data_IF_605548650182
#
_entry.id   IF_605548650182
#
_cell.length_a   1.000
_cell.length_b   1.000
_cell.length_c   1.000
_cell.angle_alpha   90.00
_cell.angle_beta   90.00
_cell.angle_gamma   90.00
#
_symmetry.space_group_name_H-M   'P 1'
#
loop_
_entity.id
_entity.type
_entity.pdbx_description
1 polymer ?
#
# COMPACT_ATOMS: atom_id res chain seq x y z
N UNK A 1 32.49 55.16 23.19
CA UNK A 1 30.78 54.97 23.25
C UNK A 1 31.13 53.15 22.87
N UNK A 2 30.17 52.55 22.71
CA UNK A 2 30.39 51.00 22.72
C UNK A 2 29.31 50.21 21.92
N UNK A 3 30.08 49.28 20.63
CA UNK A 3 29.40 48.80 19.50
C UNK A 3 29.81 47.55 19.99
N UNK A 4 28.84 46.71 19.90
CA UNK A 4 29.07 45.56 20.64
C UNK A 4 29.44 43.97 19.42
N UNK A 5 29.86 43.18 19.60
CA UNK A 5 29.61 42.11 18.49
C UNK A 5 28.59 41.50 18.27
N UNK A 6 28.54 41.28 17.11
CA UNK A 6 27.22 40.61 16.67
C UNK A 6 27.22 38.99 17.12
N UNK A 7 26.14 38.60 17.53
CA UNK A 7 25.94 37.31 18.27
C UNK A 7 25.75 36.53 17.08
N UNK A 8 26.30 35.31 17.11
CA UNK A 8 26.01 33.91 15.98
C UNK A 8 24.48 33.26 16.41
N UNK A 9 24.13 33.33 15.43
CA UNK A 9 22.37 32.59 15.14
C UNK A 9 22.61 31.23 14.75
N UNK A 10 22.23 30.35 16.20
CA UNK A 10 23.03 29.13 15.92
C UNK A 10 21.37 28.50 15.01
N UNK A 11 21.85 28.23 13.72
CA UNK A 11 20.90 27.43 12.51
C UNK A 11 20.66 26.05 13.40
N UNK A 12 19.46 26.46 13.65
CA UNK A 12 18.96 25.00 14.60
C UNK A 12 18.41 23.87 13.49
N UNK A 13 18.63 23.23 13.03
CA UNK A 13 19.13 21.94 12.51
C UNK A 13 17.60 21.26 12.07
N UNK A 14 16.73 21.09 11.24
CA UNK A 14 15.48 20.96 10.88
C UNK A 14 15.14 19.47 11.61
N UNK A 15 16.00 18.26 11.56
CA UNK A 15 15.38 16.78 12.42
C UNK A 15 14.73 17.54 13.63
N UNK A 16 15.62 18.36 14.55
CA UNK A 16 15.60 18.55 15.44
C UNK A 16 13.96 18.83 16.09
N UNK A 17 13.83 19.97 15.10
CA UNK A 17 12.63 20.28 14.94
C UNK A 17 11.45 19.56 14.91
N UNK A 18 11.85 18.48 13.78
CA UNK A 18 10.91 17.71 13.58
C UNK A 18 10.76 16.97 14.46
N UNK A 19 11.73 16.14 15.08
CA UNK A 19 11.54 15.58 16.46
C UNK A 19 10.23 15.78 17.56
N UNK A 20 10.58 17.57 17.56
CA UNK A 20 10.26 18.46 18.72
C UNK A 20 8.97 18.15 18.52
N UNK A 21 8.42 18.29 17.41
CA UNK A 21 7.32 18.64 17.31
C UNK A 21 6.46 16.93 16.90
N UNK A 22 7.09 16.16 16.79
CA UNK A 22 6.50 14.47 17.17
C UNK A 22 6.21 14.41 18.01
N UNK A 23 7.11 14.43 19.26
CA UNK A 23 7.22 14.16 20.57
C UNK A 23 5.96 15.71 21.59
N UNK A 24 6.17 16.87 20.92
CA UNK A 24 4.67 17.62 20.80
C UNK A 24 3.38 16.84 21.14
N UNK A 25 3.16 16.31 19.61
CA UNK A 25 1.68 15.74 19.46
C UNK A 25 1.62 14.46 20.06
N UNK A 26 2.68 13.57 20.71
CA UNK A 26 2.69 12.25 21.20
C UNK A 26 2.15 12.92 22.94
N UNK A 27 2.56 13.83 23.39
CA UNK A 27 2.13 14.11 24.56
C UNK A 27 0.90 15.04 24.58
N UNK A 28 0.59 15.49 23.76
CA UNK A 28 -1.07 15.77 23.30
C UNK A 28 -2.03 14.99 23.23
N UNK A 29 -1.58 13.47 22.44
CA UNK A 29 -2.16 12.45 22.43
C UNK A 29 -2.41 12.07 23.88
N UNK A 30 -1.32 11.42 24.62
CA UNK A 30 -1.51 10.68 25.74
C UNK A 30 -2.52 11.69 26.98
N UNK A 31 -2.55 13.23 27.04
CA UNK A 31 -3.42 14.02 27.87
C UNK A 31 -5.08 14.02 27.25
N UNK A 32 -4.88 13.53 25.96
CA UNK A 32 -6.38 13.55 25.50
C UNK A 32 -7.07 11.50 26.26
N UNK A 33 -6.17 11.01 26.37
CA UNK A 33 -6.15 9.65 26.87
C UNK A 33 -6.26 10.03 28.40
N UNK A 34 -5.88 10.40 28.92
CA UNK A 34 -5.60 10.46 30.12
C UNK A 34 -7.10 11.58 31.16
N UNK A 35 -7.83 12.21 29.83
CA UNK A 35 -8.86 12.67 30.27
C UNK A 35 -9.84 11.95 30.19
N UNK A 36 -10.13 10.96 29.49
CA UNK A 36 -10.78 9.81 29.40
C UNK A 36 -11.42 9.12 30.34
N UNK A 37 -10.27 8.71 31.03
CA UNK A 37 -9.79 7.86 31.96
C UNK A 37 -10.84 8.17 33.42
N UNK A 38 -11.33 9.08 33.70
CA UNK A 38 -11.77 9.66 34.71
C UNK A 38 -13.20 9.23 35.33
N UNK A 39 -14.35 8.32 34.10
CA UNK A 39 -15.62 7.73 34.90
C UNK A 39 -15.55 6.36 34.34
N UNK A 40 -14.89 5.64 35.16
CA UNK A 40 -15.84 4.23 35.84
C UNK A 40 -15.39 3.77 37.03
N UNK A 41 -15.82 3.33 38.08
CA UNK A 41 -16.32 2.41 39.15
C UNK A 41 -16.80 1.62 39.36
N UNK A 42 -16.83 0.15 39.66
CA UNK A 42 -17.35 -0.46 39.45
C UNK A 42 -17.86 -0.91 40.81
N UNK A 43 -19.20 -1.32 41.75
CA UNK A 43 -19.77 -1.37 43.07
C UNK A 43 -19.39 -2.88 43.07
N UNK A 44 -19.90 -3.51 44.71
CA UNK A 44 -19.92 -4.46 44.11
C UNK A 44 -21.48 -5.37 45.28
N UNK A 45 -21.72 -6.24 45.15
CA UNK A 45 -22.89 -7.23 45.51
C UNK A 45 -23.02 -6.89 46.75
N UNK A 46 -23.99 -7.46 47.54
CA UNK A 46 -23.94 -7.62 48.89
C UNK A 46 -25.21 -9.15 49.15
N UNK A 47 -25.56 -10.59 50.06
CA UNK A 47 -25.95 -11.32 50.08
C UNK A 47 -26.65 -10.52 51.84
N UNK A 48 -27.57 -11.68 52.04
CA UNK A 48 -28.85 -11.40 52.75
C UNK A 48 -28.42 -12.14 54.36
N UNK A 49 -29.22 -11.30 55.38
CA UNK A 49 -29.31 -10.96 56.45
C UNK A 49 -30.46 -10.41 57.55
N UNK A 50 -31.01 -10.76 58.42
CA UNK A 50 -31.87 -11.16 59.47
C UNK A 50 -33.12 -10.93 60.14
N UNK A 51 -34.39 -11.32 59.59
CA UNK A 51 -35.48 -12.12 60.32
C UNK A 51 -36.14 -11.81 61.62
N UNK A 52 -37.11 -10.42 61.96
CA UNK A 52 -38.21 -11.29 62.80
C UNK A 52 -38.48 -11.06 63.64
N UNK A 53 -39.34 -10.76 65.06
CA UNK A 53 -40.53 -11.41 64.93
C UNK A 53 -41.63 -9.87 65.75
N UNK A 54 -43.09 -10.62 65.34
CA UNK A 54 -44.33 -10.57 66.34
C UNK A 54 -45.30 -9.26 65.95
N UNK A 55 -46.66 -9.15 66.32
CA UNK A 55 -47.23 -10.08 66.95
C UNK A 55 -49.15 -9.93 66.22
N UNK A 56 -49.48 -11.19 66.47
CA UNK A 56 -51.25 -11.07 66.25
C UNK A 56 -51.82 -10.37 67.12
N UNK A 57 -53.18 -9.88 66.75
CA UNK A 57 -54.34 -10.68 67.00
C UNK A 57 -55.28 -9.96 65.63
N UNK A 58 -56.16 -11.19 64.74
CA UNK A 58 -57.38 -11.65 65.52
C UNK A 58 -58.32 -10.73 65.95
N UNK A 59 -59.85 -11.09 65.18
CA UNK A 59 -61.37 -10.87 65.68
C UNK A 59 -61.80 -9.97 66.05
N UNK A 60 -62.81 -9.04 66.27
CA UNK A 60 -64.18 -9.74 66.52
C UNK A 60 -65.03 -8.98 65.45
N UNK A 61 -66.26 -9.32 65.34
CA UNK A 61 -67.28 -8.45 63.98
C UNK A 61 -68.53 -7.82 64.42
N UNK A 62 -68.63 -6.21 64.24
CA UNK A 62 -69.79 -6.15 64.47
C UNK A 62 -71.23 -5.57 63.21
N UNK A 63 -72.46 -5.74 63.83
CA UNK A 63 -73.55 -6.19 63.00
C UNK A 63 -73.79 -4.11 63.33
N UNK A 64 -75.28 -3.87 62.66
CA UNK A 64 -75.35 -2.60 61.92
C UNK A 64 -76.23 -1.35 62.76
N UNK A 65 -76.49 -0.06 62.80
CA UNK A 65 -77.01 0.79 63.19
C UNK A 65 -77.33 1.92 62.37
N UNK A 66 -79.16 1.39 62.35
CA UNK A 66 -79.84 2.36 61.40
C UNK A 66 -80.80 3.25 62.14
N UNK A 67 -81.04 4.48 62.28
CA UNK A 67 -80.96 5.78 61.15
C UNK A 67 -81.25 7.19 62.41
N UNK A 68 -80.98 8.22 61.70
CA UNK A 68 -81.13 9.56 61.94
C UNK A 68 -81.06 10.65 60.34
N UNK A 69 -81.80 10.90 59.92
CA UNK A 69 -82.90 11.62 59.95
C UNK A 69 -82.22 13.22 60.60
N UNK A 70 -82.65 14.31 59.76
CA UNK A 70 -82.08 15.78 59.37
C UNK A 70 -80.57 16.08 59.39
N UNK A 71 -79.55 16.56 58.05
CA UNK A 71 -80.78 17.77 57.60
C UNK A 71 -80.53 17.56 56.17
N UNK A 72 -80.99 19.36 55.63
CA UNK A 72 -80.63 19.16 54.36
C UNK A 72 -79.58 19.95 53.60
N UNK A 73 -78.71 19.00 52.99
CA UNK A 73 -77.78 19.81 51.99
C UNK A 73 -77.87 19.80 50.87
N UNK A 74 -77.65 21.39 50.05
CA UNK A 74 -77.75 21.43 48.84
C UNK A 74 -77.43 20.12 47.34
N UNK A 75 -77.90 20.16 46.55
CA UNK A 75 -77.41 19.07 45.53
C UNK A 75 -76.66 20.68 44.65
N UNK A 76 -74.72 19.46 44.43
CA UNK A 76 -74.37 20.53 43.82
C UNK A 76 -74.72 20.32 42.14
N UNK A 77 -74.26 21.38 41.27
CA UNK A 77 -74.58 21.67 40.20
C UNK A 77 -74.41 20.41 39.18
N UNK A 78 -74.96 19.76 38.12
CA UNK A 78 -74.30 18.95 37.44
C UNK A 78 -73.27 19.11 36.60
N UNK A 79 -72.50 18.38 36.59
CA UNK A 79 -71.18 18.42 35.62
C UNK A 79 -71.66 18.68 34.46
N UNK A 80 -70.92 19.74 33.55
CA UNK A 80 -71.51 19.91 32.65
C UNK A 80 -71.55 19.34 31.51
N UNK A 81 -72.21 18.43 30.11
CA UNK A 81 -72.05 17.18 29.71
C UNK A 81 -71.00 17.88 28.22
N UNK A 82 -69.80 17.05 28.28
CA UNK A 82 -68.92 17.32 27.25
C UNK A 82 -69.32 16.82 25.80
N UNK A 83 -69.75 17.89 24.72
CA UNK A 83 -70.69 18.28 23.96
C UNK A 83 -69.74 17.22 22.63
N UNK A 84 -70.13 16.67 21.77
CA UNK A 84 -69.23 15.68 20.95
C UNK A 84 -68.52 16.74 19.86
N UNK A 85 -67.46 16.92 20.21
CA UNK A 85 -66.40 17.69 19.19
C UNK A 85 -66.78 18.19 17.54
N UNK A 86 -67.34 19.13 17.24
CA UNK A 86 -67.76 19.18 16.05
C UNK A 86 -66.34 19.70 15.19
N UNK A 87 -66.04 18.67 14.31
CA UNK A 87 -65.05 19.30 13.46
C UNK A 87 -65.46 20.67 12.51
N UNK A 88 -65.00 21.70 13.49
CA UNK A 88 -64.69 22.92 12.17
C UNK A 88 -64.47 22.47 10.88
N UNK A 89 -64.38 23.77 9.89
CA UNK A 89 -64.25 23.49 8.42
C UNK A 89 -62.83 23.54 8.55
N UNK A 90 -61.87 24.57 9.55
CA UNK A 90 -60.42 24.20 9.06
C UNK A 90 -59.84 23.08 9.08
N UNK A 91 -60.37 22.22 10.01
CA UNK A 91 -59.83 21.31 10.66
C UNK A 91 -59.42 19.63 8.87
N UNK A 92 -60.99 20.57 8.37
CA UNK A 92 -61.41 19.47 7.08
C UNK A 92 -60.41 20.00 6.03
N UNK A 93 -60.00 21.38 5.82
CA UNK A 93 -58.83 21.49 5.02
C UNK A 93 -57.76 20.73 5.03
N UNK A 94 -57.13 21.18 6.44
CA UNK A 94 -56.00 20.54 6.81
C UNK A 94 -55.99 19.24 6.78
N UNK A 95 -57.16 18.45 6.84
CA UNK A 95 -57.33 16.41 7.00
C UNK A 95 -57.61 16.77 4.84
N UNK A 96 -57.88 17.17 4.35
CA UNK A 96 -57.61 17.18 2.92
C UNK A 96 -56.28 17.17 2.41
N UNK A 97 -55.49 18.52 2.35
CA UNK A 97 -53.78 19.06 2.58
C UNK A 97 -53.13 17.51 3.06
N UNK A 98 -52.85 16.70 4.35
CA UNK A 98 -52.81 15.66 4.97
C UNK A 98 -52.54 14.52 3.82
N UNK A 99 -54.02 14.07 3.22
CA UNK A 99 -54.14 13.32 2.24
C UNK A 99 -53.76 13.75 1.25
N UNK A 100 -53.19 14.49 0.31
CA UNK A 100 -53.32 15.28 -0.76
C UNK A 100 -51.74 14.71 -0.72
N UNK A 101 -51.39 15.47 -0.14
CA UNK A 101 -49.57 15.34 0.11
C UNK A 101 -48.84 14.39 0.72
N UNK A 102 -49.43 13.56 1.47
CA UNK A 102 -49.41 12.76 2.26
C UNK A 102 -49.51 11.19 1.72
N UNK A 103 -51.25 11.08 2.03
CA UNK A 103 -51.02 9.70 1.74
C UNK A 103 -51.83 9.34 0.13
N UNK A 104 -51.85 10.30 -0.60
CA UNK A 104 -51.84 10.06 -1.86
C UNK A 104 -50.70 9.43 -2.29
N UNK A 105 -49.08 10.45 -2.31
CA UNK A 105 -48.08 10.26 -3.12
C UNK A 105 -47.54 8.59 -2.48
N UNK A 106 -47.42 8.37 -0.98
CA UNK A 106 -47.39 7.63 -0.60
C UNK A 106 -48.26 5.68 -0.62
N UNK A 107 -49.49 6.39 -0.85
CA UNK A 107 -50.07 5.01 -1.65
C UNK A 107 -50.04 4.86 -3.21
N UNK A 108 -49.09 6.17 -4.25
CA UNK A 108 -49.23 5.71 -5.59
C UNK A 108 -47.46 5.00 -5.39
N UNK A 109 -46.65 5.65 -4.26
CA UNK A 109 -45.41 5.14 -4.17
C UNK A 109 -45.66 3.10 -3.61
N UNK A 110 -46.67 2.88 -2.90
CA UNK A 110 -46.86 1.46 -2.57
C UNK A 110 -47.63 0.57 -3.69
N UNK A 111 -48.21 1.27 -4.50
CA UNK A 111 -48.54 0.55 -5.81
C UNK A 111 -47.76 0.35 -6.78
N UNK A 112 -46.67 1.39 -7.07
CA UNK A 112 -45.67 0.99 -7.87
C UNK A 112 -44.75 -0.05 -7.60
N UNK A 113 -44.39 0.17 -6.28
CA UNK A 113 -43.56 -0.70 -5.58
C UNK A 113 -43.78 -2.38 -5.75
N UNK A 114 -45.25 -2.32 -5.25
CA UNK A 114 -45.98 -3.69 -5.40
C UNK A 114 -46.40 -4.26 -6.87
N UNK A 115 -46.93 -3.31 -7.56
CA UNK A 115 -47.61 -3.76 -9.09
C UNK A 115 -45.95 -3.54 -10.04
N UNK A 116 -45.46 -2.85 -10.04
CA UNK A 116 -44.28 -3.04 -11.32
C UNK A 116 -42.60 -2.80 -11.28
N UNK A 117 -42.72 -2.50 -9.37
CA UNK A 117 -41.06 -2.63 -9.23
C UNK A 117 -40.68 -4.50 -9.53
N UNK A 118 -39.75 -4.38 -10.25
CA UNK A 118 -39.18 -5.96 -10.30
C UNK A 118 -38.43 -6.28 -9.20
N UNK A 119 -38.41 -7.56 -8.82
CA UNK A 119 -37.52 -8.28 -7.69
C UNK A 119 -36.06 -8.51 -8.29
N UNK A 120 -34.82 -7.66 -7.32
CA UNK A 120 -33.62 -8.00 -7.60
C UNK A 120 -33.06 -9.08 -6.65
N UNK A 121 -32.39 -9.88 -7.65
CA UNK A 121 -31.70 -11.01 -6.86
C UNK A 121 -29.89 -10.42 -6.56
N UNK A 122 -29.14 -11.43 -5.59
CA UNK A 122 -28.19 -11.26 -5.73
C UNK A 122 -26.91 -12.17 -5.30
N UNK A 123 -25.83 -11.96 -6.20
CA UNK A 123 -24.80 -13.06 -5.93
C UNK A 123 -23.70 -12.55 -5.43
N UNK A 124 -23.41 -13.26 -4.44
CA UNK A 124 -22.29 -12.88 -3.70
C UNK A 124 -20.85 -13.94 -3.58
N UNK A 125 -19.63 -13.22 -4.09
CA UNK A 125 -18.13 -13.67 -3.99
C UNK A 125 -17.31 -13.12 -3.26
N UNK A 126 -16.55 -13.85 -2.71
CA UNK A 126 -15.62 -13.26 -2.32
C UNK A 126 -14.00 -13.79 -2.19
N UNK A 127 -13.11 -13.40 -2.89
CA UNK A 127 -11.79 -14.00 -2.96
C UNK A 127 -10.51 -12.85 -2.85
N UNK A 128 -9.30 -13.36 -2.72
CA UNK A 128 -8.04 -13.20 -2.30
C UNK A 128 -7.09 -12.95 -3.57
N UNK A 129 -6.08 -12.37 -3.76
CA UNK A 129 -5.00 -12.33 -4.51
C UNK A 129 -3.84 -13.24 -3.58
N UNK A 130 -2.86 -14.29 -3.84
CA UNK A 130 -2.17 -15.22 -3.07
C UNK A 130 -0.70 -15.14 -4.04
N UNK A 131 0.11 -14.48 -3.12
CA UNK A 131 1.67 -14.95 -3.69
C UNK A 131 2.36 -16.28 -2.88
N UNK A 132 2.51 -16.93 -3.92
CA UNK A 132 3.77 -18.17 -3.21
C UNK A 132 4.79 -17.47 -2.81
N UNK A 133 5.21 -16.89 -1.84
CA UNK A 133 6.63 -16.28 -1.32
C UNK A 133 6.99 -16.97 -0.56
N UNK A 134 8.34 -17.47 -1.11
CA UNK A 134 9.37 -18.57 -0.95
C UNK A 134 9.81 -18.33 1.06
N UNK A 135 8.98 -18.62 1.95
CA UNK A 135 9.71 -18.40 3.47
C UNK A 135 11.33 -18.98 4.21
N UNK A 136 12.37 -18.86 2.64
CA UNK A 136 13.47 -19.50 3.00
C UNK A 136 14.53 -18.29 3.13
N UNK A 137 14.99 -18.39 4.53
CA UNK A 137 15.69 -17.58 5.45
C UNK A 137 17.01 -17.32 5.21
N UNK A 138 17.62 -17.99 3.94
CA UNK A 138 18.18 -17.39 2.73
C UNK A 138 18.17 -15.70 2.25
N UNK A 139 17.24 -15.68 1.72
CA UNK A 139 16.77 -14.66 1.17
C UNK A 139 17.06 -13.11 1.54
N UNK A 140 17.09 -13.36 2.73
CA UNK A 140 16.42 -12.25 3.68
C UNK A 140 16.93 -10.22 3.38
N UNK A 141 17.60 -10.46 2.38
CA UNK A 141 18.45 -9.45 1.94
C UNK A 141 18.11 -9.00 0.47
N UNK A 142 17.81 -9.99 -0.60
CA UNK A 142 17.29 -9.70 -1.86
C UNK A 142 15.76 -9.73 -2.05
N UNK A 143 15.00 -10.71 -0.90
CA UNK A 143 13.79 -10.98 -0.63
C UNK A 143 13.06 -9.08 0.19
N UNK A 144 14.08 -8.37 0.63
CA UNK A 144 14.38 -7.10 1.24
C UNK A 144 14.16 -5.73 -0.17
N UNK A 145 14.97 -6.41 -1.16
CA UNK A 145 14.30 -5.11 -2.55
C UNK A 145 14.01 -5.60 -3.27
N UNK A 146 13.06 -6.79 -3.35
CA UNK A 146 12.25 -7.16 -3.79
C UNK A 146 10.79 -6.99 -3.32
N UNK A 147 10.55 -6.38 -2.26
CA UNK A 147 9.64 -5.77 -1.64
C UNK A 147 9.53 -4.51 -1.86
N UNK A 148 10.67 -3.72 -2.21
CA UNK A 148 10.01 -2.13 -2.49
C UNK A 148 9.68 -2.28 -3.95
N UNK A 149 9.60 -3.11 -5.14
CA UNK A 149 9.15 -3.34 -5.72
C UNK A 149 7.57 -3.51 -6.58
N UNK A 150 6.75 -4.24 -5.84
CA UNK A 150 5.23 -4.39 -6.24
C UNK A 150 4.94 -5.51 -4.74
N UNK A 151 4.46 -5.17 -3.91
CA UNK A 151 3.32 -6.12 -2.71
C UNK A 151 2.09 -6.01 -3.20
N UNK A 152 1.56 -7.02 -2.66
CA UNK A 152 0.00 -7.93 -3.35
C UNK A 152 -0.92 -6.65 -2.76
N UNK A 153 -0.77 -5.51 -1.90
CA UNK A 153 -1.45 -4.64 -2.13
C UNK A 153 -1.68 -4.09 -3.07
N UNK A 154 -0.67 -3.45 -4.29
CA UNK A 154 -1.16 -3.14 -5.47
C UNK A 154 -2.20 -3.90 -6.26
N UNK A 155 -1.72 -5.43 -6.43
CA UNK A 155 -2.79 -5.88 -7.24
C UNK A 155 -3.97 -6.37 -6.87
N UNK A 156 -4.75 -6.13 -5.94
CA UNK A 156 -5.87 -6.11 -5.33
C UNK A 156 -6.51 -4.59 -5.80
N UNK A 157 -5.89 -3.32 -5.49
CA UNK A 157 -5.89 -2.52 -5.79
C UNK A 157 -6.23 -2.18 -7.25
N UNK A 158 -5.29 -2.50 -8.05
CA UNK A 158 -5.62 -2.53 -9.56
C UNK A 158 -7.00 -3.51 -10.23
N UNK A 159 -7.53 -4.77 -9.42
CA UNK A 159 -8.01 -5.59 -9.27
C UNK A 159 -9.41 -4.70 -9.13
N UNK A 160 -9.60 -4.01 -7.69
CA UNK A 160 -10.90 -3.56 -7.00
C UNK A 160 -11.06 -2.53 -8.40
N UNK A 161 -10.30 -1.65 -8.78
CA UNK A 161 -10.30 -0.41 -10.34
C UNK A 161 -10.64 -1.44 -11.43
N UNK A 162 -10.62 -2.43 -11.89
CA UNK A 162 -10.94 -3.21 -12.99
C UNK A 162 -12.12 -3.55 -12.76
N UNK A 163 -12.85 -4.12 -11.87
CA UNK A 163 -14.09 -4.83 -11.74
C UNK A 163 -14.67 -3.35 -11.77
N UNK A 164 -14.37 -2.28 -11.39
CA UNK A 164 -15.46 -1.05 -11.70
C UNK A 164 -14.95 -0.32 -13.03
N UNK A 165 -14.50 -0.76 -13.57
CA UNK A 165 -13.73 -0.23 -15.20
C UNK A 165 -15.06 -0.31 -16.06
N UNK A 166 -14.87 0.48 -17.49
CA UNK A 166 -15.27 -0.16 -18.63
C UNK A 166 -15.05 -1.32 -19.56
N UNK A 167 -13.71 -1.55 -19.10
CA UNK A 167 -12.97 -2.59 -19.78
C UNK A 167 -13.62 -4.00 -19.30
N UNK A 168 -13.75 -4.44 -17.97
CA UNK A 168 -14.39 -5.41 -17.64
C UNK A 168 -16.24 -5.76 -17.96
N UNK A 169 -17.05 -4.24 -18.17
CA UNK A 169 -18.03 -4.53 -18.40
C UNK A 169 -18.32 -4.81 -19.66
N UNK A 170 -17.46 -4.41 -20.56
CA UNK A 170 -17.13 -4.79 -22.42
C UNK A 170 -16.89 -6.53 -22.13
N UNK A 171 -15.61 -6.74 -21.81
CA UNK A 171 -15.62 -8.03 -21.50
C UNK A 171 -17.09 -9.05 -21.13
N UNK A 172 -17.10 -8.67 -20.33
CA UNK A 172 -18.80 -9.55 -19.97
C UNK A 172 -19.42 -9.32 -20.71
N UNK A 173 -20.16 -8.06 -21.39
CA UNK A 173 -20.91 -7.74 -22.38
C UNK A 173 -20.76 -8.43 -23.34
N UNK A 174 -19.71 -8.63 -24.19
CA UNK A 174 -19.09 -9.73 -24.94
C UNK A 174 -19.43 -11.06 -24.98
N UNK A 175 -19.73 -11.34 -24.17
CA UNK A 175 -20.22 -12.97 -23.48
C UNK A 175 -21.38 -13.38 -23.25
N UNK A 176 -22.32 -12.09 -21.98
CA UNK A 176 -23.70 -12.79 -21.88
C UNK A 176 -24.56 -11.82 -22.20
N UNK A 177 -24.13 -10.61 -23.25
CA UNK A 177 -24.75 -9.98 -23.36
C UNK A 177 -25.81 -8.67 -22.42
N UNK A 178 -24.99 -7.93 -21.40
CA UNK A 178 -25.59 -7.63 -20.39
C UNK A 178 -26.43 -6.81 -20.88
N UNK A 179 -27.10 -6.39 -22.02
CA UNK A 179 -28.00 -5.26 -22.61
C UNK A 179 -29.01 -5.95 -22.19
N UNK A 180 -29.01 -6.95 -22.93
CA UNK A 180 -30.07 -7.87 -22.78
C UNK A 180 -30.47 -8.63 -21.28
N UNK A 181 -29.59 -8.77 -20.87
CA UNK A 181 -30.22 -8.98 -19.24
C UNK A 181 -30.54 -7.72 -18.25
N UNK A 182 -29.80 -6.97 -18.11
CA UNK A 182 -30.65 -5.84 -18.02
C UNK A 182 -31.57 -5.16 -18.41
N UNK A 183 -32.31 -5.27 -19.31
CA UNK A 183 -33.55 -5.48 -19.85
C UNK A 183 -34.45 -6.33 -20.22
N UNK A 184 -34.30 -7.55 -19.36
CA UNK A 184 -35.23 -8.46 -19.26
C UNK A 184 -36.54 -7.93 -18.91
N UNK A 185 -36.57 -7.43 -18.05
CA UNK A 185 -38.03 -7.16 -17.19
C UNK A 185 -38.16 -5.13 -18.13
N UNK A 186 -38.95 -5.57 -19.20
CA UNK A 186 -39.43 -4.19 -19.83
C UNK A 186 -39.88 -2.84 -18.82
N UNK A 187 -40.74 -4.39 -17.75
CA UNK A 187 -42.17 -3.29 -17.18
C UNK A 187 -41.12 -2.14 -16.08
N UNK A 188 -40.33 -2.20 -15.65
CA UNK A 188 -39.48 -1.59 -14.55
C UNK A 188 -38.26 -0.36 -15.57
N UNK A 189 -39.01 0.80 -16.00
CA UNK A 189 -38.47 1.45 -16.51
C UNK A 189 -37.84 2.61 -15.53
N UNK A 190 -37.26 2.43 -14.54
CA UNK A 190 -36.20 2.85 -13.33
C UNK A 190 -35.20 2.00 -12.94
N UNK A 191 -35.20 0.87 -12.74
CA UNK A 191 -34.34 -0.18 -12.60
C UNK A 191 -33.62 -0.82 -13.83
N UNK A 192 -34.29 -0.78 -14.96
CA UNK A 192 -33.71 -1.59 -15.82
C UNK A 192 -32.83 -0.09 -16.94
N UNK A 193 -31.76 -1.04 -17.70
CA UNK A 193 -30.83 0.12 -18.28
C UNK A 193 -31.40 1.01 -19.01
N UNK A 194 -32.71 0.56 -19.94
CA UNK A 194 -33.79 1.70 -20.84
C UNK A 194 -33.13 1.45 -22.26
N UNK A 195 -33.72 2.79 -22.52
CA UNK A 195 -33.06 2.79 -24.47
C UNK A 195 -31.58 2.97 -24.70
N UNK A 196 -30.91 3.82 -23.15
CA UNK A 196 -29.92 4.21 -24.03
C UNK A 196 -28.80 2.92 -24.01
N UNK A 197 -28.35 2.48 -24.82
CA UNK A 197 -27.08 1.07 -25.01
C UNK A 197 -26.21 1.54 -25.07
N UNK A 198 -25.48 2.72 -24.99
CA UNK A 198 -24.25 3.23 -24.84
C UNK A 198 -23.36 2.11 -23.50
N UNK A 199 -21.97 1.93 -24.47
CA UNK A 199 -20.92 1.51 -23.28
C UNK A 199 -20.88 1.75 -21.73
N UNK A 200 -21.23 3.42 -21.83
CA UNK A 200 -21.03 4.33 -20.89
C UNK A 200 -21.68 4.27 -19.84
N UNK A 201 -23.70 4.19 -20.28
CA UNK A 201 -24.80 3.92 -19.95
C UNK A 201 -25.12 2.77 -19.40
N UNK A 202 -24.42 1.60 -19.82
CA UNK A 202 -24.35 0.24 -19.26
C UNK A 202 -23.09 0.23 -18.19
N UNK A 203 -21.84 0.79 -18.19
CA UNK A 203 -20.80 0.90 -17.06
C UNK A 203 -21.25 1.99 -15.79
N UNK A 204 -22.26 2.90 -16.00
CA UNK A 204 -22.88 3.77 -14.65
C UNK A 204 -24.28 2.60 -14.25
N UNK A 205 -24.96 1.93 -15.14
CA UNK A 205 -25.27 0.84 -14.17
C UNK A 205 -24.91 0.24 -13.87
N UNK A 206 -23.91 -0.80 -14.72
CA UNK A 206 -22.90 -1.79 -13.60
C UNK A 206 -22.23 -1.39 -12.46
N UNK A 207 -22.28 -0.15 -11.78
CA UNK A 207 -21.80 0.44 -10.71
C UNK A 207 -22.71 0.59 -9.64
N UNK A 208 -24.16 0.23 -10.44
CA UNK A 208 -25.28 0.54 -9.46
C UNK A 208 -25.43 -1.32 -9.45
N UNK A 209 -25.21 -1.67 -9.81
CA UNK A 209 -25.78 -3.17 -10.29
C UNK A 209 -24.43 -4.55 -9.67
N UNK A 210 -23.19 -3.93 -9.54
CA UNK A 210 -21.83 -4.98 -9.12
C UNK A 210 -21.54 -3.55 -7.94
N UNK A 211 -21.43 -4.05 -6.59
CA UNK A 211 -20.83 -3.50 -5.66
C UNK A 211 -19.53 -4.43 -5.04
N UNK A 212 -18.50 -3.75 -5.35
CA UNK A 212 -17.54 -4.18 -4.72
C UNK A 212 -16.92 -3.63 -3.27
N UNK A 213 -16.67 -4.20 -2.37
CA UNK A 213 -15.79 -4.06 -1.43
C UNK A 213 -14.17 -4.33 -1.46
N UNK A 214 -13.37 -3.68 -0.58
CA UNK A 214 -12.07 -4.08 0.04
C UNK A 214 -11.56 -3.85 0.79
N UNK A 215 -10.94 -5.17 1.41
CA UNK A 215 -10.86 -5.02 2.75
C UNK A 215 -8.83 -5.35 2.61
N UNK A 216 -8.34 -3.95 2.65
CA UNK A 216 -7.01 -3.47 2.43
C UNK A 216 -6.16 -4.33 3.51
N UNK A 217 -7.41 -4.82 4.58
CA UNK A 217 -5.82 -5.20 5.50
C UNK A 217 -5.72 -6.81 5.36
N UNK A 218 -7.23 -7.77 4.85
CA UNK A 218 -6.91 -9.20 4.42
C UNK A 218 -6.58 -9.28 3.10
N UNK A 219 -6.75 -8.62 2.21
CA UNK A 219 -6.54 -8.80 0.85
C UNK A 219 -7.98 -9.12 0.48
N UNK A 220 -8.56 -9.36 0.80
CA UNK A 220 -9.62 -9.40 0.07
C UNK A 220 -10.44 -8.95 -0.75
N UNK A 221 -11.25 -9.07 -1.55
CA UNK A 221 -12.61 -8.41 -2.53
C UNK A 221 -13.64 -9.28 -2.20
N UNK A 222 -14.27 -8.54 -1.78
CA UNK A 222 -16.21 -8.96 -1.84
C UNK A 222 -16.80 -8.41 -3.29
N UNK A 223 -17.66 -8.96 -3.47
CA UNK A 223 -18.52 -8.43 -5.14
C UNK A 223 -19.42 -9.09 -4.72
N UNK A 224 -20.43 -7.92 -4.64
CA UNK A 224 -21.95 -8.48 -4.56
C UNK A 224 -22.96 -8.20 -6.19
N UNK A 225 -23.42 -8.88 -6.65
CA UNK A 225 -23.40 -8.65 -8.19
C UNK A 225 -25.36 -8.57 -7.82
N UNK A 226 -25.84 -8.07 -8.64
CA UNK A 226 -27.32 -7.94 -8.43
C UNK A 226 -28.11 -8.19 -9.97
N UNK A 227 -28.82 -8.49 -10.19
CA UNK A 227 -29.89 -8.88 -11.22
C UNK A 227 -31.25 -9.14 -11.25
N UNK A 228 -31.96 -8.98 -12.27
CA UNK A 228 -33.61 -9.34 -11.80
C UNK A 228 -33.86 -11.18 -12.09
N UNK A 229 -32.83 -12.32 -12.07
CA UNK A 229 -33.31 -13.13 -11.97
C UNK A 229 -31.61 -13.74 -11.06
N UNK A 230 -31.91 -15.02 -10.30
CA UNK A 230 -30.97 -15.12 -9.37
C UNK A 230 -30.20 -15.94 -10.14
N UNK A 231 -30.32 -16.44 -11.06
CA UNK A 231 -29.22 -17.30 -12.54
C UNK A 231 -28.53 -16.39 -13.35
N UNK A 232 -29.07 -15.25 -13.57
CA UNK A 232 -28.45 -14.08 -14.22
C UNK A 232 -27.44 -13.54 -13.34
N UNK A 233 -27.42 -12.79 -12.22
CA UNK A 233 -26.87 -12.93 -10.85
C UNK A 233 -25.53 -13.39 -10.61
N UNK A 234 -26.32 -14.98 -10.75
CA UNK A 234 -24.85 -15.54 -10.54
C UNK A 234 -23.93 -15.84 -11.51
N UNK A 235 -24.35 -15.69 -12.64
CA UNK A 235 -24.18 -15.69 -14.16
C UNK A 235 -22.77 -14.65 -14.07
N UNK A 236 -22.93 -13.55 -14.07
CA UNK A 236 -22.30 -12.22 -13.99
C UNK A 236 -21.65 -12.34 -12.98
N UNK A 237 -21.54 -13.29 -11.27
CA UNK A 237 -20.70 -12.97 -10.45
C UNK A 237 -19.72 -14.01 -10.74
N UNK A 238 -19.61 -15.26 -11.68
CA UNK A 238 -19.11 -16.12 -12.08
C UNK A 238 -17.95 -15.38 -13.16
N UNK A 239 -18.24 -14.91 -14.65
CA UNK A 239 -18.05 -13.75 -15.49
C UNK A 239 -16.97 -12.77 -14.86
N UNK A 240 -17.14 -12.29 -13.69
CA UNK A 240 -16.38 -11.04 -12.64
C UNK A 240 -15.22 -11.94 -12.08
N UNK A 241 -15.64 -13.19 -11.62
CA UNK A 241 -14.85 -14.06 -11.35
C UNK A 241 -13.33 -14.49 -12.22
N UNK A 242 -14.21 -14.96 -13.59
CA UNK A 242 -13.40 -15.24 -14.29
C UNK A 242 -12.62 -13.96 -14.91
N UNK A 243 -12.64 -13.13 -15.33
CA UNK A 243 -12.31 -12.23 -15.57
C UNK A 243 -10.91 -11.19 -14.90
N UNK A 244 -11.16 -11.59 -13.41
CA UNK A 244 -10.39 -11.28 -12.42
C UNK A 244 -9.52 -12.50 -12.35
N UNK A 245 -9.50 -13.16 -12.81
CA UNK A 245 -8.82 -14.29 -12.86
C UNK A 245 -7.30 -14.33 -13.80
N UNK A 246 -8.04 -13.85 -15.27
CA UNK A 246 -7.69 -13.52 -16.86
C UNK A 246 -6.73 -12.41 -16.35
N UNK A 247 -7.00 -11.74 -15.28
CA UNK A 247 -6.46 -10.13 -15.15
C UNK A 247 -4.95 -10.52 -14.36
N UNK A 248 -5.13 -11.23 -13.15
CA UNK A 248 -4.29 -11.89 -12.42
C UNK A 248 -3.04 -12.60 -12.80
N UNK A 249 -3.66 -13.68 -14.01
CA UNK A 249 -2.55 -14.45 -14.85
C UNK A 249 -1.99 -13.63 -15.82
N UNK A 250 -2.63 -12.27 -16.51
CA UNK A 250 -2.08 -11.67 -17.37
C UNK A 250 -0.92 -10.94 -16.84
N UNK A 251 -1.03 -10.00 -15.72
CA UNK A 251 -0.13 -9.16 -14.95
C UNK A 251 1.06 -10.34 -14.64
N UNK A 252 0.44 -11.34 -14.22
CA UNK A 252 1.82 -12.39 -13.66
C UNK A 252 2.77 -12.68 -14.80
N UNK A 253 2.47 -13.14 -16.18
CA UNK A 253 2.68 -13.66 -17.30
C UNK A 253 3.77 -12.19 -17.57
N UNK A 254 2.82 -11.52 -17.82
CA UNK A 254 3.86 -10.10 -18.22
C UNK A 254 4.69 -10.12 -16.95
N UNK A 255 4.85 -9.82 -15.71
CA UNK A 255 6.05 -9.50 -14.78
C UNK A 255 6.90 -10.83 -15.19
N UNK A 256 6.65 -11.96 -15.13
CA UNK A 256 7.44 -12.97 -15.60
C UNK A 256 9.09 -12.43 -17.12
N UNK A 257 7.91 -12.51 -18.07
CA UNK A 257 8.58 -12.11 -19.05
C UNK A 257 9.74 -10.90 -18.95
N UNK A 258 8.72 -9.77 -18.47
CA UNK A 258 9.60 -8.48 -18.30
C UNK A 258 10.81 -8.75 -17.44
N UNK A 259 10.66 -9.85 -16.11
CA UNK A 259 11.66 -10.34 -15.35
C UNK A 259 12.78 -10.92 -15.69
N UNK A 260 12.13 -11.84 -16.79
CA UNK A 260 13.46 -12.59 -17.59
C UNK A 260 14.00 -11.64 -18.53
N UNK A 261 13.52 -10.80 -19.12
CA UNK A 261 13.95 -10.31 -20.12
C UNK A 261 15.04 -9.04 -19.72
N UNK A 262 14.80 -8.36 -18.47
CA UNK A 262 15.61 -7.21 -18.02
C UNK A 262 16.83 -8.01 -17.23
N UNK A 263 16.83 -9.57 -16.07
CA UNK A 263 17.41 -10.08 -16.31
C UNK A 263 18.92 -10.71 -16.95
N UNK A 264 18.10 -11.11 -18.57
CA UNK A 264 18.95 -11.40 -19.95
C UNK A 264 19.41 -9.87 -20.29
N UNK A 265 19.06 -8.82 -20.29
CA UNK A 265 19.39 -8.12 -20.88
C UNK A 265 21.17 -7.40 -20.03
N UNK A 266 21.03 -7.36 -18.67
CA UNK A 266 21.60 -6.91 -17.89
C UNK A 266 22.64 -7.75 -17.88
N UNK A 267 22.46 -9.16 -17.89
CA UNK A 267 23.81 -10.39 -17.81
C UNK A 267 24.39 -10.01 -19.34
N UNK A 268 23.93 -9.56 -20.51
CA UNK A 268 24.09 -9.20 -21.54
C UNK A 268 24.89 -8.17 -21.89
N UNK A 269 24.97 -6.94 -20.77
CA UNK A 269 25.64 -5.68 -20.62
C UNK A 269 26.80 -6.25 -19.96
N UNK A 270 26.36 -6.78 -19.11
CA UNK A 270 27.97 -7.06 -17.82
C UNK A 270 28.76 -8.24 -18.70
N UNK A 271 28.41 -9.05 -19.47
CA UNK A 271 29.70 -10.04 -20.16
C UNK A 271 30.15 -8.77 -21.27
N UNK A 272 29.30 -7.98 -22.23
CA UNK A 272 30.01 -7.11 -22.96
C UNK A 272 31.14 -6.24 -22.21
N UNK A 273 30.79 -5.59 -20.97
CA UNK A 273 31.26 -4.81 -20.14
C UNK A 273 33.09 -5.79 -19.27
N UNK A 274 32.04 -6.80 -19.09
CA UNK A 274 33.60 -7.83 -18.87
C UNK A 274 34.41 -8.36 -19.77
N UNK A 275 34.03 -8.47 -21.14
CA UNK A 275 34.77 -8.63 -22.47
C UNK A 275 35.87 -7.11 -22.64
N UNK A 276 35.12 -6.53 -23.05
CA UNK A 276 35.87 -4.99 -23.16
C UNK A 276 37.02 -4.64 -22.29
N UNK A 277 36.85 -4.50 -20.60
CA UNK A 277 37.93 -4.70 -19.78
C UNK A 277 38.90 -6.11 -20.01
N UNK A 278 38.51 -7.00 -20.25
CA UNK A 278 40.07 -7.63 -20.47
C UNK A 278 40.54 -7.70 -21.91
N UNK A 279 39.63 -7.08 -22.74
CA UNK A 279 40.47 -6.78 -24.14
C UNK A 279 41.22 -5.61 -23.92
N UNK A 280 40.73 -4.35 -22.85
CA UNK A 280 41.80 -3.59 -22.85
C UNK A 280 43.20 -3.63 -21.75
N UNK A 281 42.54 -4.54 -21.18
CA UNK A 281 43.91 -5.07 -19.99
C UNK A 281 44.92 -5.91 -21.13
N UNK A 282 44.50 -6.54 -21.95
CA UNK A 282 45.18 -7.22 -23.11
C UNK A 282 46.05 -6.94 -23.95
N UNK A 283 45.14 -5.35 -24.36
CA UNK A 283 45.92 -4.53 -25.43
C UNK A 283 47.08 -3.67 -24.61
N UNK A 284 46.89 -3.50 -23.36
CA UNK A 284 47.75 -2.72 -22.37
C UNK A 284 48.72 -3.67 -22.20
N UNK A 285 49.10 -4.95 -21.80
CA UNK A 285 50.07 -5.57 -21.53
C UNK A 285 50.58 -5.70 -22.91
N UNK A 286 49.92 -6.19 -24.27
CA UNK A 286 50.84 -6.16 -25.52
C UNK A 286 51.51 -4.82 -25.74
N UNK A 287 51.08 -3.71 -25.28
CA UNK A 287 51.59 -1.94 -26.03
C UNK A 287 52.54 -2.02 -24.65
N UNK A 288 52.36 -2.35 -23.98
CA UNK A 288 53.62 -2.32 -23.15
C UNK A 288 54.63 -3.47 -22.36
N UNK A 289 54.51 -4.64 -23.31
CA UNK A 289 54.99 -5.55 -23.78
C UNK A 289 55.33 -5.90 -22.17
N UNK A 290 54.65 -6.05 -21.59
CA UNK A 290 54.21 -6.72 -19.84
C UNK A 290 53.52 -8.33 -19.96
N UNK A 291 54.46 -9.12 -19.30
CA UNK A 291 54.27 -10.51 -19.14
C UNK A 291 53.28 -10.55 -17.81
N UNK A 292 54.17 -10.01 -16.77
CA UNK A 292 53.79 -10.00 -15.23
C UNK A 292 54.05 -8.84 -14.89
N UNK A 293 53.38 -7.59 -14.60
CA UNK A 293 54.28 -6.25 -14.44
C UNK A 293 54.32 -6.34 -12.78
N UNK A 294 53.78 -7.25 -12.13
CA UNK A 294 55.09 -7.32 -10.59
C UNK A 294 55.80 -7.87 -10.34
N UNK A 295 55.74 -8.90 -11.29
CA UNK A 295 57.18 -9.58 -11.63
C UNK A 295 58.30 -8.78 -12.08
N UNK A 296 57.95 -8.28 -12.98
CA UNK A 296 58.96 -7.18 -13.62
C UNK A 296 59.45 -6.10 -13.01
N UNK A 297 58.34 -5.37 -12.45
CA UNK A 297 58.68 -4.19 -11.50
C UNK A 297 59.64 -4.68 -10.08
N UNK A 298 59.40 -6.10 -9.64
CA UNK A 298 60.03 -6.63 -8.37
C UNK A 298 61.43 -7.15 -8.88
N UNK A 299 61.69 -7.44 -10.11
CA UNK A 299 62.73 -8.25 -10.61
C UNK A 299 64.13 -6.48 -10.73
N UNK A 300 63.41 -5.71 -11.80
CA UNK A 300 63.96 -4.21 -11.61
C UNK A 300 64.74 -3.84 -10.26
N UNK A 301 63.41 -3.70 -9.27
CA UNK A 301 63.80 -3.49 -8.11
C UNK A 301 64.86 -4.05 -7.41
N UNK A 302 64.94 -5.63 -7.66
CA UNK A 302 66.29 -6.15 -6.85
C UNK A 302 67.14 -6.28 -7.75
N UNK A 303 67.41 -5.92 -9.09
CA UNK A 303 68.52 -5.92 -9.65
C UNK A 303 69.49 -4.15 -8.99
N UNK A 304 68.48 -3.09 -8.84
CA UNK A 304 68.90 -2.05 -8.37
C UNK A 304 69.29 -2.12 -7.44
N UNK A 305 68.73 -2.61 -5.84
CA UNK A 305 69.32 -3.55 -4.87
C UNK A 305 70.20 -4.13 -4.59
N UNK A 306 70.70 -4.96 -5.78
CA UNK A 306 71.93 -5.44 -5.76
C UNK A 306 72.79 -4.73 -5.96
N UNK A 307 72.54 -3.63 -7.02
CA UNK A 307 73.45 -2.99 -7.69
C UNK A 307 74.21 -1.74 -6.78
N UNK A 308 73.34 -1.28 -5.67
CA UNK A 308 73.32 -0.32 -4.93
C UNK A 308 73.87 -1.40 -3.47
N UNK A 309 74.09 -2.52 -3.70
CA UNK A 309 74.14 -3.12 -2.45
C UNK A 309 76.04 -3.43 -2.69
N UNK A 310 76.40 -3.65 -4.17
CA UNK A 310 78.08 -3.78 -4.59
C UNK A 310 79.00 -2.59 -4.70
N UNK A 311 78.14 -1.16 -5.20
CA UNK A 311 78.47 0.33 -4.90
C UNK A 311 78.78 0.73 -3.54
N UNK A 312 77.65 -0.02 -2.54
CA UNK A 312 77.80 0.22 -1.25
C UNK A 312 79.66 -0.59 -0.64
N UNK A 313 79.37 -1.87 -1.22
CA UNK A 313 80.16 -2.69 -0.69
C UNK A 313 82.02 -2.06 -1.15
N UNK A 314 81.70 -1.77 -2.27
CA UNK A 314 83.13 -1.07 -3.07
C UNK A 314 83.18 -0.12 -2.74
N UNK A 315 82.81 1.24 -2.12
CA UNK A 315 82.76 2.26 -1.67
C UNK A 315 83.48 2.04 0.09
N UNK A 316 83.00 1.06 0.55
CA UNK A 316 83.72 0.55 1.76
C UNK A 316 84.85 0.38 1.81
N UNK A 317 85.39 -1.13 0.54
CA UNK A 317 86.20 -1.58 0.30
C UNK A 317 87.61 -0.40 -0.29
N UNK A 318 87.09 0.75 -0.86
CA UNK A 318 87.83 2.34 -0.91
C UNK A 318 88.19 2.84 0.12
N UNK A 319 87.32 2.86 0.66
CA UNK A 319 87.61 3.48 2.32
C UNK A 319 88.70 3.21 3.11
N UNK A 320 88.61 1.78 3.55
CA UNK A 320 89.20 1.01 3.84
C UNK A 320 90.71 0.84 3.48
N UNK A 321 91.00 0.69 1.97
CA UNK A 321 92.25 1.21 1.88
C UNK A 321 93.01 2.27 1.87
N UNK A 322 91.72 3.43 1.55
CA UNK A 322 92.40 4.97 1.64
C UNK A 322 92.84 4.57 3.03
N UNK A 323 92.43 3.94 4.26
CA UNK A 323 93.22 4.25 5.83
C UNK A 323 94.79 3.82 5.83
N UNK A 324 95.33 3.06 4.63
CA UNK A 324 96.75 2.84 4.80
C UNK A 324 97.69 2.85 3.43
N UNK A 325 96.65 3.37 2.29
CA UNK A 325 97.26 3.23 1.14
C UNK A 325 96.95 4.92 0.37
N UNK A 326 98.11 5.43 -0.44
CA UNK A 326 98.02 6.23 -1.36
C UNK A 326 96.75 6.32 -2.54
N UNK A 327 96.33 7.75 -2.12
CA UNK A 327 94.98 7.99 -3.19
C UNK A 327 95.43 7.40 -4.74
N UNK A 328 96.90 7.70 -4.91
CA UNK A 328 96.87 7.41 -6.54
C UNK A 328 97.65 5.53 -6.61
N UNK A 329 97.49 4.78 -5.35
CA UNK A 329 98.03 3.53 -5.60
C UNK A 329 96.90 2.87 -6.45
N UNK A 330 97.54 2.08 -7.34
CA UNK A 330 96.53 1.84 -8.72
C UNK A 330 95.65 0.83 -8.37
N UNK A 331 95.55 0.12 -6.71
CA UNK A 331 94.11 -0.67 -6.22
C UNK A 331 93.20 0.19 -6.04
N UNK A 332 93.74 1.73 -5.67
CA UNK A 332 92.35 2.57 -5.53
C UNK A 332 92.17 2.85 -6.50
N UNK A 333 92.41 3.31 -7.66
CA UNK A 333 92.34 3.44 -9.04
C UNK A 333 91.59 2.43 -9.46
N UNK A 334 91.59 1.84 -9.01
CA UNK A 334 90.81 0.05 -9.94
C UNK A 334 89.50 0.09 -8.90
N UNK A 335 89.56 0.51 -7.59
CA UNK A 335 88.19 0.38 -6.92
C UNK A 335 87.26 1.79 -7.07
N UNK A 336 88.25 2.78 -8.04
CA UNK A 336 87.19 3.89 -8.41
C UNK A 336 86.73 3.48 -9.41
N UNK A 337 87.36 3.08 -10.85
CA UNK A 337 87.10 2.38 -11.96
C UNK A 337 85.56 1.19 -11.65
N UNK A 338 85.28 0.77 -10.66
CA UNK A 338 84.40 -0.38 -10.25
C UNK A 338 83.01 0.58 -10.24
N UNK A 339 83.35 1.11 -8.95
CA UNK A 339 82.44 2.68 -8.50
C UNK A 339 81.81 3.28 -9.88
N UNK A 340 82.45 4.01 -10.59
CA UNK A 340 82.22 4.65 -11.74
C UNK A 340 80.91 3.76 -12.72
N UNK A 341 81.90 2.19 -13.16
CA UNK A 341 81.27 1.29 -13.81
C UNK A 341 79.83 0.87 -13.02
N UNK A 342 79.58 0.49 -11.83
CA UNK A 342 78.15 0.60 -11.22
C UNK A 342 77.41 1.68 -11.05
N UNK A 343 78.12 2.94 -10.58
CA UNK A 343 77.03 4.30 -10.64
C UNK A 343 76.81 4.21 -12.04
N UNK A 344 77.26 4.35 -13.10
CA UNK A 344 76.80 4.40 -14.30
C UNK A 344 76.07 3.70 -15.01
N UNK A 345 75.92 2.24 -13.77
CA UNK A 345 74.86 1.53 -13.95
C UNK A 345 73.87 1.44 -13.55
N UNK A 346 73.82 2.02 -12.31
CA UNK A 346 72.49 2.42 -11.62
C UNK A 346 71.39 3.96 -12.18
N UNK A 347 72.55 4.63 -12.69
CA UNK A 347 72.13 5.82 -13.31
C UNK A 347 71.07 5.37 -14.77
N UNK A 348 72.31 4.57 -15.49
CA UNK A 348 71.15 3.41 -16.73
C UNK A 348 69.71 3.07 -16.01
N UNK A 349 70.17 2.29 -14.91
CA UNK A 349 68.68 1.59 -14.68
C UNK A 349 67.87 2.23 -14.28
N UNK A 350 67.78 3.69 -12.92
CA UNK A 350 67.25 4.26 -13.04
C UNK A 350 66.67 5.28 -14.11
N UNK A 351 67.73 5.79 -15.23
CA UNK A 351 67.21 6.40 -16.35
C UNK A 351 65.94 5.04 -17.21
N UNK A 352 66.35 4.00 -17.40
CA UNK A 352 65.34 2.83 -18.03
C UNK A 352 64.01 3.38 -17.32
N UNK A 353 64.00 3.17 -15.76
CA UNK A 353 62.93 3.60 -14.90
C UNK A 353 62.01 4.75 -15.41
N UNK A 354 62.62 6.09 -15.68
CA UNK A 354 62.34 7.31 -15.49
C UNK A 354 61.75 7.83 -17.44
N UNK A 355 62.51 6.45 -18.13
CA UNK A 355 62.87 7.88 -19.47
C UNK A 355 63.29 6.37 -20.49
N UNK A 356 62.19 5.49 -21.05
CA UNK A 356 61.96 5.26 -22.39
C UNK A 356 62.58 3.47 -22.63
N UNK A 357 61.72 2.99 -22.88
CA UNK A 357 61.55 1.67 -23.76
C UNK A 357 60.24 0.97 -23.61
N UNK A 358 59.53 1.21 -22.82
CA UNK A 358 57.89 0.95 -22.86
C UNK A 358 57.33 2.44 -22.88
N UNK A 359 56.18 2.53 -23.04
CA UNK A 359 55.43 3.85 -24.03
C UNK A 359 54.66 4.75 -22.67
N UNK A 360 55.46 4.81 -21.44
CA UNK A 360 55.27 5.74 -20.56
C UNK A 360 55.95 5.74 -19.18
N UNK A 361 56.23 6.36 -18.62
CA UNK A 361 57.23 6.20 -17.11
C UNK A 361 56.67 4.77 -16.18
N UNK A 362 57.51 4.33 -16.00
CA UNK A 362 57.24 3.06 -14.68
C UNK A 362 56.25 2.93 -14.08
N UNK A 363 55.75 4.64 -12.95
CA UNK A 363 54.87 4.38 -12.25
C UNK A 363 53.27 4.66 -12.91
N UNK A 364 53.01 4.88 -13.90
CA UNK A 364 52.28 5.69 -14.87
C UNK A 364 51.56 4.41 -15.37
N UNK A 365 52.80 3.39 -16.05
CA UNK A 365 52.30 1.97 -16.10
C UNK A 365 51.86 1.04 -15.15
N UNK A 366 52.26 0.73 -13.86
CA UNK A 366 52.12 0.37 -12.61
C UNK A 366 50.45 0.87 -12.36
N UNK A 367 50.14 1.91 -12.49
CA UNK A 367 48.98 3.34 -12.24
C UNK A 367 48.03 2.59 -12.75
N UNK A 368 48.32 2.64 -14.30
CA UNK A 368 47.14 2.04 -15.44
C UNK A 368 46.53 0.97 -15.33
N UNK A 369 47.76 -0.36 -14.56
CA UNK A 369 47.36 -1.67 -15.06
C UNK A 369 46.78 -1.64 -13.30
N UNK A 370 46.56 -0.96 -12.01
CA UNK A 370 45.73 -1.49 -10.96
C UNK A 370 44.81 -1.06 -11.47
N UNK A 371 44.54 0.38 -12.19
CA UNK A 371 43.11 0.71 -12.33
C UNK A 371 42.46 -0.55 -13.34
N UNK A 372 43.09 -0.71 -13.99
CA UNK A 372 42.91 -2.29 -15.26
C UNK A 372 42.41 -3.46 -14.70
N UNK A 373 43.01 -3.50 -13.80
CA UNK A 373 42.76 -4.68 -12.31
C UNK A 373 41.73 -4.38 -12.21
N UNK A 374 41.44 -3.53 -10.71
CA UNK A 374 40.22 -3.15 -10.55
C UNK A 374 39.19 -2.90 -11.15
N UNK A 375 38.96 -2.67 -12.39
CA UNK A 375 38.17 -2.72 -13.85
C UNK A 375 37.72 -3.95 -13.70
N UNK A 376 38.35 -4.88 -13.88
CA UNK A 376 38.58 -6.61 -14.23
C UNK A 376 37.63 -7.17 -12.96
N UNK A 377 38.08 -6.83 -11.73
CA UNK A 377 37.40 -7.24 -10.37
C UNK A 377 35.88 -6.62 -10.50
N UNK A 378 35.42 -5.43 -10.85
CA UNK A 378 34.00 -5.31 -10.86
C UNK A 378 33.40 -5.84 -11.98
N UNK A 379 34.00 -5.74 -13.15
CA UNK A 379 33.26 -6.31 -13.92
C UNK A 379 33.11 -8.10 -13.85
N UNK A 380 33.88 -8.58 -13.20
CA UNK A 380 33.72 -10.00 -12.76
C UNK A 380 32.43 -10.11 -11.94
N UNK A 381 32.12 -9.14 -10.74
CA UNK A 381 31.66 -8.91 -9.92
C UNK A 381 30.07 -8.61 -10.44
N UNK A 382 30.24 -7.81 -11.28
CA UNK A 382 28.77 -7.44 -11.69
C UNK A 382 28.37 -8.54 -12.95
N UNK A 383 29.38 -9.33 -13.68
CA UNK A 383 28.61 -10.40 -14.18
C UNK A 383 28.38 -11.65 -13.46
N UNK A 384 29.10 -11.58 -12.43
CA UNK A 384 28.61 -12.96 -11.76
C UNK A 384 27.10 -12.40 -10.19
N UNK A 385 26.56 -11.17 -10.40
CA UNK A 385 25.55 -10.63 -10.04
C UNK A 385 24.45 -10.91 -11.09
N UNK A 386 24.96 -10.52 -12.39
CA UNK A 386 24.31 -10.73 -13.48
C UNK A 386 23.43 -11.90 -13.84
N UNK A 387 24.30 -12.89 -13.85
CA UNK A 387 24.35 -14.65 -13.57
C UNK A 387 23.33 -14.82 -13.15
N UNK A 388 23.70 -14.44 -11.47
CA UNK A 388 22.63 -14.88 -10.38
C UNK A 388 21.12 -14.14 -9.83
N UNK A 389 20.93 -12.76 -10.79
CA UNK A 389 20.08 -12.11 -11.10
C UNK A 389 19.24 -13.03 -12.16
N UNK A 390 19.61 -13.75 -12.89
CA UNK A 390 19.27 -14.52 -14.41
C UNK A 390 18.45 -16.29 -13.74
N UNK A 391 19.14 -16.57 -13.16
CA UNK A 391 19.13 -17.64 -12.38
C UNK A 391 17.97 -17.50 -11.08
N UNK A 392 17.41 -16.82 -10.84
CA UNK A 392 17.04 -16.07 -10.07
C UNK A 392 15.73 -15.86 -10.81
N UNK A 393 15.39 -14.98 -11.88
CA UNK A 393 14.23 -14.37 -13.03
C UNK A 393 13.97 -15.93 -13.32
N UNK A 394 14.74 -16.88 -13.63
CA UNK A 394 14.48 -18.15 -14.56
C UNK A 394 13.42 -19.10 -13.24
N UNK A 395 14.08 -18.75 -12.43
CA UNK A 395 13.61 -19.93 -11.00
C UNK A 395 11.97 -19.30 -10.89
N UNK A 396 12.13 -18.31 -10.53
CA UNK A 396 10.34 -17.43 -10.58
C UNK A 396 9.52 -17.29 -12.18
N UNK A 397 10.01 -17.86 -12.72
CA UNK A 397 9.04 -17.86 -14.08
C UNK A 397 9.09 -19.56 -14.28
N UNK A 398 9.63 -20.36 -14.02
CA UNK A 398 9.33 -21.65 -13.58
C UNK A 398 8.29 -21.90 -12.77
N UNK A 399 7.49 -20.91 -11.74
CA UNK A 399 6.62 -21.26 -10.56
C UNK A 399 5.39 -20.38 -11.25
N UNK A 400 4.70 -21.01 -10.06
CA UNK A 400 3.04 -20.01 -10.29
C UNK A 400 2.99 -18.94 -8.52
N UNK A 401 3.97 -18.12 -9.02
CA UNK A 401 4.02 -17.19 -7.87
C UNK A 401 2.67 -16.60 -7.50
N UNK A 402 1.63 -16.29 -8.48
CA UNK A 402 0.83 -15.51 -8.14
C UNK A 402 -0.67 -16.17 -8.71
N UNK A 403 -1.73 -16.53 -8.40
CA UNK A 403 -2.81 -16.28 -8.28
C UNK A 403 -4.25 -16.21 -7.48
N UNK A 404 -5.52 -16.17 -7.99
CA UNK A 404 -6.61 -15.80 -7.49
C UNK A 404 -7.53 -16.61 -6.78
N UNK A 405 -7.64 -16.99 -5.62
CA UNK A 405 -8.11 -18.07 -4.63
C UNK A 405 -9.61 -17.60 -4.26
N UNK A 406 -10.58 -17.98 -4.76
CA UNK A 406 -12.25 -17.83 -4.50
C UNK A 406 -12.27 -18.41 -3.13
N UNK A 407 -12.20 -17.59 -2.03
CA UNK A 407 -12.82 -17.84 -1.08
C UNK A 407 -14.93 -18.61 -0.76
N UNK A 408 -15.79 -17.68 -1.24
CA UNK A 408 -16.59 -17.97 -1.22
C UNK A 408 -17.03 -18.08 -3.12
N UNK A 409 -17.46 -18.59 -3.79
CA UNK A 409 -17.66 -18.86 -4.58
C UNK A 409 -19.17 -18.77 -4.77
N UNK A 410 -19.36 -17.73 -6.73
CA UNK A 410 -21.13 -17.32 -6.63
C UNK A 410 -21.86 -17.85 -6.17
N UNK A 411 -22.90 -17.24 -5.20
CA UNK A 411 -23.77 -17.90 -4.94
C UNK A 411 -25.24 -17.63 -6.01
N UNK A 412 -26.06 -18.89 -5.10
CA UNK A 412 -27.62 -18.30 -5.80
C UNK A 412 -28.57 -18.41 -4.61
N UNK A 413 -29.20 -17.15 -4.94
CA UNK A 413 -30.00 -16.36 -4.08
C UNK A 413 -31.41 -17.04 -4.26
N UNK A 414 -31.91 -17.81 -2.93
CA UNK A 414 -33.60 -18.25 -3.11
C UNK A 414 -34.33 -17.23 -2.41
N UNK A 415 -34.35 -15.90 -2.54
CA UNK A 415 -34.92 -14.75 -1.75
C UNK A 415 -34.61 -13.72 -2.57
N UNK A 416 -35.40 -12.66 -3.36
CA UNK A 416 -35.23 -11.43 -3.62
C UNK A 416 -34.82 -10.50 -2.34
N UNK A 417 -34.00 -9.85 -2.83
CA UNK A 417 -33.36 -8.90 -1.07
C UNK A 417 -33.97 -7.40 -1.91
N UNK A 418 -34.25 -7.21 -2.95
CA UNK A 418 -34.65 -5.81 -3.18
C UNK A 418 -36.06 -5.99 -3.96
N UNK A 419 -36.91 -4.49 -4.23
CA UNK A 419 -37.07 -3.68 -3.32
C UNK A 419 -37.13 -4.07 -1.75
N UNK A 420 -36.77 -3.36 -0.99
CA UNK A 420 -37.42 -3.19 0.14
C UNK A 420 -38.98 -2.28 1.06
N UNK A 421 -39.30 -2.77 -0.81
CA UNK A 421 -40.48 -2.04 -0.26
C UNK A 421 -41.04 -1.40 0.96
N UNK A 422 -41.21 -2.14 2.28
CA UNK A 422 -41.81 -1.70 3.45
C UNK A 422 -40.84 -0.39 4.09
N UNK A 423 -39.29 -0.36 4.01
CA UNK A 423 -38.26 0.37 4.26
C UNK A 423 -38.58 1.81 3.42
N UNK A 424 -39.08 1.27 2.13
CA UNK A 424 -39.15 2.80 1.13
C UNK A 424 -40.74 3.16 1.09
N UNK A 425 -41.63 2.66 1.67
CA UNK A 425 -42.74 3.31 1.59
C UNK A 425 -42.62 4.14 3.18
N UNK A 426 -41.90 3.14 4.42
CA UNK A 426 -41.78 4.10 5.88
C UNK A 426 -41.25 5.22 5.73
N UNK A 427 -40.21 5.29 4.90
CA UNK A 427 -39.21 6.34 4.94
C UNK A 427 -39.77 7.42 3.93
N UNK A 428 -40.29 6.97 2.89
CA UNK A 428 -41.21 8.13 2.33
C UNK A 428 -42.20 8.38 2.56
N UNK A 429 -43.38 8.06 3.73
CA UNK A 429 -44.17 8.24 4.63
C UNK A 429 -43.98 9.09 5.48
N UNK A 430 -42.10 8.90 6.39
CA UNK A 430 -42.04 9.74 6.88
C UNK A 430 -41.16 11.16 6.77
N UNK A 431 -40.50 11.26 5.23
CA UNK A 431 -40.26 12.63 4.47
C UNK A 431 -41.32 13.63 4.25
N UNK A 432 -42.69 12.50 3.90
CA UNK A 432 -43.68 13.24 3.31
C UNK A 432 -44.35 14.02 4.39
N UNK A 433 -45.06 13.45 5.61
CA UNK A 433 -45.27 13.95 7.01
C UNK A 433 -44.60 15.08 7.72
N UNK A 434 -43.28 14.75 7.98
CA UNK A 434 -42.31 16.09 7.87
C UNK A 434 -42.39 17.20 7.10
N UNK A 435 -42.28 16.88 5.65
CA UNK A 435 -42.79 17.89 4.92
C UNK A 435 -43.97 18.80 5.31
N UNK A 436 -44.70 17.76 5.17
CA UNK A 436 -45.96 18.05 5.03
C UNK A 436 -46.39 19.03 6.67
N UNK A 437 -45.59 18.83 7.58
CA UNK A 437 -45.72 19.40 9.12
C UNK A 437 -45.03 20.45 9.08
N UNK A 438 -43.63 20.72 8.06
CA UNK A 438 -42.84 22.09 8.11
C UNK A 438 -44.04 23.24 7.12
N UNK A 439 -44.61 22.45 6.18
CA UNK A 439 -45.44 23.49 5.12
C UNK A 439 -46.78 23.95 5.95
N UNK A 440 -47.17 23.30 6.57
CA UNK A 440 -48.25 23.74 8.08
C UNK A 440 -47.74 24.84 8.88
N UNK A 441 -46.21 24.21 9.49
CA UNK A 441 -46.00 25.35 10.30
C UNK A 441 -45.91 26.60 9.63
N UNK A 442 -44.96 27.17 8.72
CA UNK A 442 -45.09 28.04 7.56
C UNK A 442 -46.37 28.47 6.86
N UNK A 443 -47.63 27.90 6.72
CA UNK A 443 -48.51 28.32 6.58
C UNK A 443 -48.95 29.10 7.52
N UNK A 444 -49.11 28.30 9.17
CA UNK A 444 -49.53 29.21 10.12
C UNK A 444 -48.85 30.37 10.56
N UNK A 445 -47.89 30.14 10.30
CA UNK A 445 -46.46 31.33 11.02
C UNK A 445 -47.10 32.66 10.00
N UNK A 446 -46.84 32.37 8.25
CA UNK A 446 -47.17 33.49 7.45
C UNK A 446 -48.87 33.93 7.81
N UNK A 447 -49.64 33.10 8.22
CA UNK A 447 -51.42 33.71 8.09
C UNK A 447 -51.03 34.28 10.17
N UNK A 448 -50.43 34.11 10.90
CA UNK A 448 -50.84 34.93 12.25
C UNK A 448 -49.75 36.26 12.11
N UNK A 449 -49.42 36.28 11.07
CA UNK A 449 -48.06 37.63 10.87
C UNK A 449 -49.16 38.59 10.32
N UNK A 450 -50.59 37.96 10.26
CA UNK A 450 -51.47 39.19 9.31
C UNK A 450 -52.84 39.26 9.38
#
# INVERSE_FOLDING_TARGET
MAARTPAEAAVADPEVLARRRRARAARAALRAVESSSAATQPAPDPRPEHRDPAAQPRTEPVRPRRPARGDEAPVPPAAPKLEPARVRPRHRGMIASFLAIVVLPVVATAVYLWAWAAPEYHSETSFSVRSEEMGSAAAGLLGAITQIGGGSASDTDVLYDYIRSQAIVQAIDERLDLRAIYNHTPSDRVFALGKDQTIEALTDHWRKMVRVSLESREGIIDVRTYAFTPEDAQKIADEVLAESNKLVNRLSDQARTDALFFATEELTKAEAYLRGVRENLANFRRDHRLVDPRADVSGQAGLLNALESELAKAMVERDELLSYADPKDQRVQQIDRRIAAVTGRIDAERGSLSVGGVTGSMPEVVGGYEELEVDLEIARTAYTHALAGRAAAEAMAQRQSRYLVPHIQPTLAETALYPRSGLIIGLAALFLTLGWSVLMLIYYNVRDNR
#
